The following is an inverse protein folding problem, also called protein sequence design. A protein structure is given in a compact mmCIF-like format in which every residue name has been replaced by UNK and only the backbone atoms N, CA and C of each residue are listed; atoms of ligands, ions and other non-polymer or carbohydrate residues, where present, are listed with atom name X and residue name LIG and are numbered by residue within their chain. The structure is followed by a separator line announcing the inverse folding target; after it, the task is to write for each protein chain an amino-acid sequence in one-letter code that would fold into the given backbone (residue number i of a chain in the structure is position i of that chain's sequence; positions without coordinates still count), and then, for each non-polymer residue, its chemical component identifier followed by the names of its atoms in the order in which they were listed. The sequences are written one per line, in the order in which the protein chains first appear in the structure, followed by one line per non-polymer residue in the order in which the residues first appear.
data_IF_716691004808
#
_entry.id   IF_716691004808
#
_cell.length_a   1.000
_cell.length_b   1.000
_cell.length_c   1.000
_cell.angle_alpha   90.00
_cell.angle_beta   90.00
_cell.angle_gamma   90.00
#
_symmetry.space_group_name_H-M   'P 1'
#
loop_
_entity.id
_entity.type
_entity.pdbx_description
1 polymer ?
#
# COMPACT_ATOMS: atom_id res chain seq x y z
N UNK A 1 10.35 18.38 11.32
CA UNK A 1 11.13 17.55 10.78
C UNK A 1 12.80 16.79 11.58
N UNK A 2 13.46 17.51 12.14
CA UNK A 2 14.68 17.43 12.62
C UNK A 2 14.36 16.89 13.67
N UNK A 3 13.54 17.26 14.90
CA UNK A 3 12.65 16.66 15.84
C UNK A 3 12.03 15.84 15.65
N UNK A 4 11.56 15.25 15.08
CA UNK A 4 11.30 14.24 14.60
C UNK A 4 12.40 12.84 14.54
N UNK A 5 12.85 13.34 13.28
CA UNK A 5 13.98 12.07 13.15
C UNK A 5 14.81 12.15 14.36
N UNK A 6 15.18 12.89 15.06
CA UNK A 6 15.91 12.98 16.28
C UNK A 6 15.74 11.57 17.52
N UNK A 7 14.23 11.58 17.62
CA UNK A 7 13.64 11.06 17.88
C UNK A 7 13.24 9.59 17.76
N UNK A 8 13.58 9.24 16.46
CA UNK A 8 13.53 8.25 15.92
C UNK A 8 14.66 7.91 14.65
N UNK A 9 16.11 7.56 15.55
CA UNK A 9 17.10 7.58 14.35
C UNK A 9 17.00 5.90 13.84
N UNK A 10 16.40 5.31 13.88
CA UNK A 10 16.32 4.23 12.80
C UNK A 10 15.88 4.78 11.95
N UNK A 11 14.72 5.15 11.46
CA UNK A 11 14.30 5.62 10.46
C UNK A 11 14.88 6.43 9.74
N UNK A 12 15.64 7.42 10.04
CA UNK A 12 16.92 8.46 9.39
C UNK A 12 17.86 7.54 8.84
N UNK A 13 18.41 6.20 9.62
CA UNK A 13 19.36 6.02 9.25
C UNK A 13 18.78 4.77 7.95
N UNK A 14 18.00 4.13 7.96
CA UNK A 14 17.02 3.40 7.23
C UNK A 14 16.74 4.46 5.78
N UNK A 15 16.72 5.52 6.16
CA UNK A 15 16.22 6.18 5.03
C UNK A 15 17.07 7.10 3.84
N UNK A 16 18.50 7.23 4.90
CA UNK A 16 20.18 7.08 4.37
C UNK A 16 20.69 5.79 3.51
N UNK A 17 20.41 4.64 4.23
CA UNK A 17 20.55 3.80 3.68
C UNK A 17 20.32 2.99 2.31
N UNK A 18 19.13 3.45 1.89
CA UNK A 18 18.14 3.22 1.21
C UNK A 18 18.66 3.68 -0.04
N UNK A 19 18.93 4.66 0.45
CA UNK A 19 19.77 6.40 -0.71
C UNK A 19 20.63 5.45 -1.25
N UNK A 20 21.67 5.41 -0.42
CA UNK A 20 22.88 4.92 -0.63
C UNK A 20 23.33 3.52 -1.69
N UNK A 21 22.28 2.57 -0.92
CA UNK A 21 21.95 1.50 -1.64
C UNK A 21 21.04 1.53 -3.20
N UNK A 22 20.65 2.49 -3.03
CA UNK A 22 20.43 2.48 -4.71
C UNK A 22 20.80 3.21 -5.60
N UNK A 23 21.62 4.44 -5.22
CA UNK A 23 22.63 5.03 -5.96
C UNK A 23 23.72 3.88 -6.56
N UNK A 24 24.28 2.93 -5.59
CA UNK A 24 24.54 2.17 -5.95
C UNK A 24 24.25 1.02 -7.34
N UNK A 25 23.29 0.57 -7.04
CA UNK A 25 22.46 -1.06 -7.89
C UNK A 25 21.42 0.18 -8.84
N UNK A 26 21.63 1.27 -8.77
CA UNK A 26 20.49 2.23 -9.40
C UNK A 26 18.98 1.76 -9.19
N UNK A 27 18.48 1.66 -8.65
CA UNK A 27 16.84 1.41 -8.03
C UNK A 27 16.58 0.89 -6.62
N UNK A 28 15.77 1.22 -6.57
CA UNK A 28 14.75 0.65 -5.28
C UNK A 28 13.50 -0.15 -5.35
N UNK A 29 13.56 -0.80 -4.23
CA UNK A 29 12.91 -1.87 -4.41
C UNK A 29 11.31 -1.61 -3.06
N UNK A 30 10.29 -2.44 -3.42
CA UNK A 30 9.17 -2.63 -2.17
C UNK A 30 9.57 -3.93 -1.62
N UNK A 31 8.97 -4.01 -0.66
CA UNK A 31 9.40 -5.44 0.44
C UNK A 31 8.97 -6.78 -0.40
N UNK A 32 8.28 -6.91 -2.10
CA UNK A 32 7.70 -7.67 -2.08
C UNK A 32 8.47 -7.85 -3.55
N UNK A 33 9.32 -7.01 -3.61
CA UNK A 33 10.72 -6.77 -4.41
C UNK A 33 10.20 -5.98 -5.92
N UNK A 34 9.56 -5.60 -6.48
CA UNK A 34 8.59 -4.22 -7.18
C UNK A 34 9.79 -3.47 -7.23
N UNK A 35 10.99 -3.08 -8.31
CA UNK A 35 12.12 -2.55 -8.49
C UNK A 35 11.79 -1.06 -9.49
N UNK A 36 12.01 -0.21 -8.79
CA UNK A 36 11.90 1.54 -9.48
C UNK A 36 13.31 1.99 -9.82
N UNK A 37 13.34 1.91 -11.32
CA UNK A 37 14.77 2.20 -11.68
C UNK A 37 14.81 4.26 -11.07
N UNK A 38 15.75 4.30 -10.87
CA UNK A 38 15.98 5.65 -10.78
C UNK A 38 17.48 6.46 -10.70
N UNK A 39 17.41 6.42 -12.12
CA UNK A 39 18.76 6.66 -12.76
C UNK A 39 19.34 8.30 -12.44
N UNK A 40 17.96 9.22 -11.70
CA UNK A 40 17.61 11.02 -11.33
C UNK A 40 18.99 10.84 -9.91
N UNK A 41 19.26 9.78 -9.25
CA UNK A 41 20.29 9.81 -8.00
C UNK A 41 21.53 9.74 -8.60
N UNK A 42 21.98 9.56 -9.56
CA UNK A 42 23.44 10.19 -10.25
C UNK A 42 23.63 11.38 -11.29
N UNK A 43 22.46 11.87 -11.07
CA UNK A 43 22.83 13.43 -11.83
C UNK A 43 23.62 14.65 -11.56
N UNK A 44 24.15 14.72 -12.45
CA UNK A 44 24.68 16.09 -12.01
C UNK A 44 23.89 17.03 -11.21
N UNK A 45 22.57 17.28 -12.01
CA UNK A 45 21.67 18.63 -11.63
C UNK A 45 21.41 18.10 -10.07
N UNK A 46 21.57 19.11 -9.24
CA UNK A 46 20.69 19.16 -8.18
C UNK A 46 20.04 18.98 -8.08
N UNK A 47 18.58 19.64 -8.40
CA UNK A 47 17.00 18.98 -8.27
C UNK A 47 16.90 18.11 -8.58
N UNK A 48 17.27 17.23 -9.96
CA UNK A 48 17.12 16.09 -10.47
C UNK A 48 17.29 15.03 -9.48
N UNK A 49 18.76 15.38 -8.54
CA UNK A 49 19.28 14.26 -7.87
C UNK A 49 18.25 14.37 -6.55
N UNK A 50 17.90 15.63 -6.13
CA UNK A 50 17.20 15.53 -4.58
C UNK A 50 15.40 15.46 -5.06
N UNK A 51 15.31 15.03 -6.15
CA UNK A 51 14.19 14.31 -7.02
C UNK A 51 13.95 13.07 -6.96
N UNK A 52 15.49 12.33 -6.92
CA UNK A 52 15.68 11.17 -6.92
C UNK A 52 15.56 10.76 -5.60
N UNK A 53 16.32 11.50 -4.94
CA UNK A 53 16.21 10.65 -3.32
C UNK A 53 14.57 11.13 -2.89
N UNK A 54 14.23 11.73 -3.02
CA UNK A 54 12.54 11.85 -2.01
C UNK A 54 11.93 10.44 -3.36
N UNK A 55 11.73 10.19 -4.00
CA UNK A 55 11.68 9.13 -4.98
C UNK A 55 12.01 7.94 -4.21
N UNK A 56 13.89 7.93 -3.81
CA UNK A 56 14.23 6.70 -3.38
C UNK A 56 13.81 6.35 -1.67
N UNK A 57 13.11 7.58 -1.17
CA UNK A 57 12.46 7.71 0.12
C UNK A 57 10.91 6.98 0.31
N UNK A 58 10.17 7.29 -0.73
CA UNK A 58 9.14 6.78 -0.67
C UNK A 58 8.49 5.69 -1.23
N UNK A 59 9.40 5.34 -2.65
CA UNK A 59 8.56 4.30 -2.96
C UNK A 59 8.83 3.08 -2.28
N UNK A 60 10.22 2.76 -0.91
CA UNK A 60 10.24 1.48 -0.39
C UNK A 60 8.95 1.47 0.64
N UNK A 61 7.99 2.47 0.55
CA UNK A 61 6.75 2.51 1.54
C UNK A 61 5.73 2.48 0.57
N UNK A 62 5.38 3.91 -0.29
CA UNK A 62 4.13 3.82 -0.52
C UNK A 62 4.06 2.53 -1.74
N UNK A 63 5.00 1.87 -2.66
CA UNK A 63 5.04 1.02 -3.61
C UNK A 63 4.68 -0.49 -2.78
N UNK A 64 5.40 -0.72 -1.29
CA UNK A 64 4.80 -1.92 -0.61
C UNK A 64 3.08 -1.91 -0.31
N UNK A 65 2.69 -0.43 0.13
CA UNK A 65 1.18 -0.22 -0.19
C UNK A 65 0.47 -0.78 -1.01
N UNK A 66 1.04 -0.37 -2.09
CA UNK A 66 0.44 -0.29 -3.64
C UNK A 66 0.22 -1.75 -3.63
N UNK A 67 1.06 -3.03 -3.16
CA UNK A 67 1.56 -4.55 -3.83
C UNK A 67 0.60 -5.11 -2.48
N UNK A 68 0.40 -4.26 -1.15
CA UNK A 68 -0.54 -5.05 -0.36
C UNK A 68 -1.67 -4.89 -0.72
N UNK A 69 -2.24 -3.85 -0.95
CA UNK A 69 -3.62 -3.83 -1.65
C UNK A 69 -3.88 -4.35 -2.85
N UNK A 70 -3.25 -4.88 -3.66
CA UNK A 70 -3.07 -5.17 -4.79
C UNK A 70 -3.40 -7.10 -4.11
N UNK A 71 -2.65 -7.45 -3.04
CA UNK A 71 -2.72 -8.80 -2.79
C UNK A 71 -4.36 -8.73 -2.21
N UNK A 72 -4.20 -8.45 -1.47
CA UNK A 72 -6.21 -7.83 -0.91
C UNK A 72 -7.66 -7.81 -2.00
N UNK A 73 -7.16 -7.26 -3.35
CA UNK A 73 -8.07 -6.79 -3.98
C UNK A 73 -8.61 -8.26 -4.45
N UNK A 74 -7.17 -9.51 -4.91
CA UNK A 74 -7.23 -10.29 -5.55
C UNK A 74 -7.62 -11.81 -4.25
N UNK A 75 -7.27 -11.66 -3.33
CA UNK A 75 -8.08 -12.59 -1.93
C UNK A 75 -9.21 -12.27 -1.95
N UNK A 76 -9.65 -10.66 -1.70
CA UNK A 76 -11.04 -10.39 -1.42
C UNK A 76 -12.03 -10.75 -2.91
N UNK A 77 -11.62 -10.61 -4.13
CA UNK A 77 -12.14 -11.51 -5.39
C UNK A 77 -12.22 -12.39 -5.23
N UNK A 78 -11.31 -13.13 -4.87
CA UNK A 78 -11.12 -14.93 -5.05
C UNK A 78 -12.32 -15.10 -4.08
N UNK A 79 -12.75 -14.67 -2.58
CA UNK A 79 -13.12 -15.20 -1.91
C UNK A 79 -14.89 -15.13 -2.14
N UNK A 80 -14.92 -13.88 -2.76
CA UNK A 80 -16.74 -13.47 -3.05
C UNK A 80 -17.37 -14.61 -4.25
N UNK A 81 -15.99 -14.49 -5.10
CA UNK A 81 -16.20 -16.14 -5.72
C UNK A 81 -16.55 -17.00 -5.87
N UNK A 82 -15.85 -17.50 -4.52
CA UNK A 82 -15.71 -19.64 -4.13
C UNK A 82 -17.16 -19.39 -3.40
N UNK A 83 -17.53 -18.09 -2.63
CA UNK A 83 -18.32 -18.48 -1.79
C UNK A 83 -19.63 -17.78 -2.57
N UNK A 84 -20.19 -17.38 -3.73
CA UNK A 84 -20.64 -17.76 -4.86
C UNK A 84 -21.67 -16.19 -4.10
N UNK A 85 -21.03 -15.12 -4.12
CA UNK A 85 -21.95 -14.43 -3.33
C UNK A 85 -22.44 -13.71 -4.75
N UNK A 86 -23.39 -12.34 -4.75
CA UNK A 86 -23.72 -11.73 -6.03
C UNK A 86 -23.13 -10.23 -5.59
N UNK A 87 -22.26 -10.19 -4.70
CA UNK A 87 -21.69 -8.86 -4.16
C UNK A 87 -20.23 -9.01 -5.09
N UNK A 88 -19.95 -8.12 -5.60
CA UNK A 88 -18.68 -7.76 -6.48
C UNK A 88 -18.00 -6.48 -5.69
N UNK A 89 -16.55 -7.07 -5.77
CA UNK A 89 -15.53 -6.13 -6.00
C UNK A 89 -15.68 -4.82 -7.45
N UNK A 90 -15.76 -3.60 -6.97
CA UNK A 90 -16.11 -2.94 -8.37
C UNK A 90 -15.08 -1.78 -8.40
N UNK A 91 -14.52 -1.19 -7.26
CA UNK A 91 -13.18 0.02 -7.59
C UNK A 91 -12.23 -0.30 -6.58
N UNK A 92 -11.02 0.40 -6.75
CA UNK A 92 -9.71 0.81 -5.73
C UNK A 92 -9.96 2.22 -6.01
N UNK A 93 -9.41 2.97 -4.70
CA UNK A 93 -8.93 4.19 -4.57
C UNK A 93 -8.40 4.31 -3.59
N UNK A 94 -6.90 4.59 -3.81
CA UNK A 94 -5.50 4.92 -2.92
C UNK A 94 -5.64 3.57 -2.51
N UNK A 95 -5.97 3.49 -1.52
CA UNK A 95 -5.40 2.26 -0.13
C UNK A 95 -7.19 1.81 0.28
N UNK A 96 -8.35 2.39 -0.04
CA UNK A 96 -9.74 1.66 -0.37
C UNK A 96 -10.07 0.48 -1.42
N UNK A 97 -10.74 -0.36 -1.01
CA UNK A 97 -11.43 -1.39 -1.75
C UNK A 97 -12.80 -1.16 -1.53
N UNK A 98 -13.67 -1.06 -2.98
CA UNK A 98 -14.81 -0.38 -2.70
C UNK A 98 -15.85 -1.58 -3.57
N UNK A 99 -16.95 -2.42 -2.86
CA UNK A 99 -17.66 -3.67 -2.89
C UNK A 99 -18.60 -3.43 -2.94
N UNK A 100 -19.27 -3.18 -4.08
CA UNK A 100 -21.18 -3.01 -4.26
C UNK A 100 -21.30 -4.51 -4.20
N UNK A 101 -22.74 -4.67 -3.36
CA UNK A 101 -23.10 -6.31 -2.31
C UNK A 101 -24.58 -5.83 -2.45
N UNK A 102 -25.19 -6.86 -2.48
CA UNK A 102 -27.20 -6.81 -2.20
C UNK A 102 -27.26 -6.30 -0.90
N UNK A 103 -28.36 -5.88 -0.22
CA UNK A 103 -28.36 -5.62 1.30
C UNK A 103 -28.36 -7.06 2.12
N UNK A 104 -28.67 -7.76 1.66
CA UNK A 104 -28.56 -9.57 2.61
C UNK A 104 -27.32 -9.74 2.49
N UNK A 105 -26.80 -9.22 1.81
CA UNK A 105 -24.62 -9.83 2.05
C UNK A 105 -24.23 -9.09 2.35
N UNK A 106 -24.36 -7.87 2.52
CA UNK A 106 -23.83 -6.57 2.69
C UNK A 106 -22.69 -7.02 4.39
N UNK A 107 -23.35 -8.17 5.32
CA UNK A 107 -22.35 -7.52 6.55
C UNK A 107 -21.69 -9.12 6.01
N UNK A 108 -21.89 -9.69 4.80
CA UNK A 108 -20.74 -11.09 4.65
C UNK A 108 -19.50 -10.59 4.06
N UNK A 109 -20.10 -9.37 3.28
CA UNK A 109 -18.88 -8.69 2.43
C UNK A 109 -18.65 -7.60 3.41
N UNK A 110 -18.76 -6.77 4.03
CA UNK A 110 -18.43 -6.57 5.20
C UNK A 110 -17.03 -7.05 5.69
N UNK A 111 -17.42 -8.43 6.39
CA UNK A 111 -16.45 -9.65 6.99
C UNK A 111 -15.64 -9.90 6.02
N UNK A 112 -15.80 -10.24 5.18
CA UNK A 112 -14.55 -10.46 3.99
C UNK A 112 -13.78 -9.90 3.51
N UNK A 113 -13.73 -8.17 3.47
CA UNK A 113 -13.76 -7.29 2.97
C UNK A 113 -12.22 -6.93 4.76
N UNK A 114 -12.89 -7.25 5.67
CA UNK A 114 -11.70 -6.61 7.06
C UNK A 114 -10.73 -7.77 6.81
N UNK A 115 -11.16 -9.45 6.64
CA UNK A 115 -10.68 -10.35 7.15
C UNK A 115 -9.46 -11.06 5.84
N UNK A 116 -9.76 -10.38 4.64
CA UNK A 116 -8.53 -10.75 3.77
C UNK A 116 -8.12 -9.55 3.25
N UNK A 117 -8.43 -8.19 3.87
CA UNK A 117 -7.45 -6.97 4.07
C UNK A 117 -6.27 -6.84 5.12
N UNK A 118 -6.53 -7.43 6.37
CA UNK A 118 -5.93 -7.46 7.14
C UNK A 118 -5.40 -8.96 7.27
N UNK A 119 -5.64 -10.23 6.73
CA UNK A 119 -4.98 -11.49 6.38
C UNK A 119 -4.02 -11.37 5.60
N UNK A 120 -3.99 -10.28 4.47
CA UNK A 120 -3.02 -10.31 3.19
C UNK A 120 -1.90 -10.62 3.06
N UNK A 121 -1.36 -9.95 4.44
CA UNK A 121 -0.19 -9.83 4.73
C UNK A 121 0.30 -10.53 6.58
N UNK A 122 1.23 -10.90 6.49
CA UNK A 122 1.91 -10.87 8.13
C UNK A 122 3.11 -9.80 8.95
N UNK A 123 3.11 -8.72 8.96
CA UNK A 123 3.76 -7.63 9.53
C UNK A 123 4.14 -8.13 10.95
N UNK A 124 5.10 -7.20 11.49
CA UNK A 124 5.27 -7.21 13.25
C UNK A 124 4.10 -6.47 13.77
N UNK A 125 4.01 -5.40 12.78
CA UNK A 125 3.01 -4.44 13.32
C UNK A 125 1.44 -4.97 12.53
N UNK A 126 0.35 -5.50 13.31
CA UNK A 126 -0.97 -5.63 12.23
C UNK A 126 -1.25 -4.59 11.42
N UNK A 127 -1.65 -5.21 10.56
CA UNK A 127 -2.72 -4.13 9.81
C UNK A 127 -4.81 -4.41 10.23
N UNK A 128 -5.02 -2.87 10.71
CA UNK A 128 -6.26 -2.73 10.64
C UNK A 128 -7.21 -2.48 9.50
N UNK A 129 -8.37 -2.74 9.08
CA UNK A 129 -9.03 -1.98 8.56
C UNK A 129 -10.26 -1.59 8.80
N UNK A 130 -10.97 -0.35 8.47
CA UNK A 130 -12.11 0.22 8.93
C UNK A 130 -12.78 -0.41 7.77
N UNK A 131 -14.34 -1.12 7.98
CA UNK A 131 -15.47 -0.97 7.06
C UNK A 131 -16.57 -0.50 7.18
N UNK A 132 -16.96 0.33 6.47
CA UNK A 132 -17.84 1.07 6.26
C UNK A 132 -19.20 0.71 5.28
N UNK A 133 -20.50 1.01 5.61
CA UNK A 133 -21.68 0.51 4.37
C UNK A 133 -22.90 1.43 3.95
N UNK A 134 -22.69 1.72 3.02
CA UNK A 134 -23.87 2.64 2.79
C UNK A 134 -24.87 2.46 1.31
N UNK A 135 -25.59 3.33 1.10
CA UNK A 135 -26.36 3.11 -0.01
C UNK A 135 -25.77 3.51 -1.12
N UNK A 136 -24.59 4.45 -1.10
CA UNK A 136 -23.92 5.25 -2.44
C UNK A 136 -22.40 4.95 -1.57
N UNK A 137 -21.27 5.77 -2.79
CA UNK A 137 -19.56 6.39 -1.74
C UNK A 137 -20.06 6.54 -1.02
N UNK A 138 -20.62 8.21 -1.05
CA UNK A 138 -20.72 8.99 -0.10
C UNK A 138 -21.12 8.49 0.89
N UNK A 139 -22.23 8.07 1.23
CA UNK A 139 -22.41 7.15 2.76
C UNK A 139 -21.67 6.27 3.77
N UNK A 140 -20.72 5.66 2.55
CA UNK A 140 -19.38 4.63 3.09
C UNK A 140 -18.90 4.76 3.34
N UNK A 141 -18.04 6.68 3.10
CA UNK A 141 -16.85 6.96 2.87
C UNK A 141 -16.65 8.11 4.57
#
# INVERSE_FOLDING_TARGET
LQTYLATFPNIDGYMEKTIADARQCGYVSTLFGRRRALPELNSNNHNIRASGERMARNTPIQGTAADVIKLAMVRVWRRLRDEKMESRLILTVHDELIVEAPEAEAEKAAQILREEMEGCVQYAVPLSTDVHAGKNWLEAH
#
